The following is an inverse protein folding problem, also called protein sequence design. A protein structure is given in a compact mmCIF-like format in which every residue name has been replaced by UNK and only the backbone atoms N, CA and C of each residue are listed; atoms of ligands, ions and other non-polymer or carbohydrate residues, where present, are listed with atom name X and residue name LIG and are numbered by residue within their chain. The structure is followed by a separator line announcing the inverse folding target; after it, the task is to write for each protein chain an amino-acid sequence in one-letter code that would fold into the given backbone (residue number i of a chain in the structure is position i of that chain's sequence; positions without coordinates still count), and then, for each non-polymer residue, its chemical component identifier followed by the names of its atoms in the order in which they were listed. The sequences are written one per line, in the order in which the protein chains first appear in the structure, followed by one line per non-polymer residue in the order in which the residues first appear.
data_IF_701278748215
#
_entry.id   IF_701278748215
#
_cell.length_a   1.000
_cell.length_b   1.000
_cell.length_c   1.000
_cell.angle_alpha   90.00
_cell.angle_beta   90.00
_cell.angle_gamma   90.00
#
_symmetry.space_group_name_H-M   'P 1'
#
loop_
_entity.id
_entity.type
_entity.pdbx_description
1 polymer ?
#
# COMPACT_ATOMS: atom_id res chain seq x y z
N UNK A 1 6.03 15.08 22.61
CA UNK A 1 4.93 16.01 22.23
C UNK A 1 3.43 15.65 21.84
N UNK A 2 3.10 15.17 23.25
CA UNK A 2 1.10 14.19 23.02
C UNK A 2 0.37 15.28 23.26
N UNK A 3 0.66 16.51 23.55
CA UNK A 3 -0.54 17.30 23.81
C UNK A 3 -1.09 18.49 22.43
N UNK A 4 -0.11 18.57 22.07
CA UNK A 4 -0.23 19.44 21.36
C UNK A 4 -1.36 18.97 19.78
N UNK A 5 -2.21 19.07 20.07
CA UNK A 5 -3.35 18.61 18.77
C UNK A 5 -3.01 19.28 17.55
N UNK A 6 -3.42 19.51 16.25
CA UNK A 6 -3.35 19.63 15.37
C UNK A 6 -4.08 20.96 15.51
N UNK A 7 -5.15 21.06 15.82
CA UNK A 7 -6.05 22.10 16.25
C UNK A 7 -5.02 23.66 16.87
N UNK A 8 -4.14 23.23 17.71
CA UNK A 8 -3.82 23.73 18.57
C UNK A 8 -2.13 24.26 18.08
N UNK A 9 -1.41 23.20 16.83
CA UNK A 9 -0.72 23.96 16.08
C UNK A 9 -1.06 25.10 14.86
N UNK A 10 -2.59 24.65 14.46
CA UNK A 10 -3.32 25.95 13.26
C UNK A 10 -3.29 26.87 14.43
N UNK A 11 -4.00 26.89 15.41
CA UNK A 11 -4.17 28.28 16.40
C UNK A 11 -2.35 29.40 16.30
N UNK A 12 -1.56 28.16 16.99
CA UNK A 12 -0.33 29.16 17.23
C UNK A 12 0.05 29.22 15.76
N UNK A 13 -0.03 29.13 14.60
CA UNK A 13 0.56 29.60 13.35
C UNK A 13 -0.60 30.85 13.31
N UNK A 14 -2.10 30.81 13.61
CA UNK A 14 -2.74 31.65 13.55
C UNK A 14 -2.30 33.15 14.06
N UNK A 15 -1.95 32.63 15.09
CA UNK A 15 -1.13 33.97 16.21
C UNK A 15 0.20 34.40 15.21
N UNK A 16 0.92 33.82 15.22
CA UNK A 16 2.21 34.12 14.10
C UNK A 16 1.95 34.90 12.84
N UNK A 17 1.14 34.60 12.48
CA UNK A 17 0.62 35.32 10.77
C UNK A 17 -0.83 35.90 11.44
N UNK A 18 -1.27 36.68 11.96
CA UNK A 18 -2.91 37.23 11.82
C UNK A 18 -2.86 38.57 11.43
N UNK A 19 -3.61 37.97 10.06
CA UNK A 19 -3.66 39.24 9.16
C UNK A 19 -2.42 39.79 8.70
N UNK A 20 -1.95 41.23 8.32
CA UNK A 20 -0.56 41.76 8.09
C UNK A 20 -0.20 42.43 9.21
N UNK A 21 0.03 41.47 10.72
CA UNK A 21 0.59 41.69 11.79
C UNK A 21 1.44 39.93 11.77
N UNK A 22 2.90 40.23 11.55
CA UNK A 22 4.07 38.97 11.76
C UNK A 22 4.18 39.49 13.22
N UNK A 23 3.83 38.95 13.98
CA UNK A 23 4.36 38.42 16.00
C UNK A 23 5.80 37.52 15.62
N UNK A 24 6.68 37.95 16.39
CA UNK A 24 7.96 37.44 16.83
C UNK A 24 7.10 35.94 17.41
N UNK A 25 8.11 34.80 17.04
CA UNK A 25 8.03 34.02 18.23
C UNK A 25 7.68 33.64 19.74
N UNK A 26 8.94 34.62 20.47
CA UNK A 26 8.22 35.07 21.70
C UNK A 26 7.31 35.75 22.01
N UNK A 27 6.89 36.54 21.52
CA UNK A 27 5.44 37.43 21.74
C UNK A 27 4.35 35.97 21.56
N UNK A 28 4.19 35.23 20.73
CA UNK A 28 3.30 34.12 20.84
C UNK A 28 3.50 33.07 21.14
N UNK A 29 4.79 32.93 22.31
CA UNK A 29 5.28 32.06 23.45
C UNK A 29 3.63 32.91 24.63
N UNK A 30 3.97 34.09 24.91
CA UNK A 30 3.43 34.67 25.55
C UNK A 30 1.83 34.40 25.77
N UNK A 31 1.73 34.99 24.38
CA UNK A 31 -0.20 35.22 24.02
C UNK A 31 -0.45 33.36 23.73
N UNK A 32 0.33 32.21 23.92
CA UNK A 32 -0.24 31.18 23.71
C UNK A 32 -0.72 30.97 25.36
N UNK A 33 0.21 31.61 26.37
CA UNK A 33 0.82 30.91 27.82
C UNK A 33 -0.59 31.94 28.14
N UNK A 34 -0.91 33.27 27.83
CA UNK A 34 -2.51 34.19 28.26
C UNK A 34 -3.35 33.33 28.19
N UNK A 35 -3.70 32.86 26.72
CA UNK A 35 -4.80 31.77 26.00
C UNK A 35 -5.11 30.87 26.75
N UNK A 36 -4.12 30.28 26.80
CA UNK A 36 -4.26 28.77 27.12
C UNK A 36 -3.71 28.30 28.39
N UNK A 37 -3.79 29.17 29.81
CA UNK A 37 -3.29 28.76 31.06
C UNK A 37 -3.26 27.28 31.88
N UNK A 38 -4.45 26.83 31.22
CA UNK A 38 -4.46 25.27 31.94
C UNK A 38 -3.12 24.13 30.94
N UNK A 39 -2.46 24.73 29.51
CA UNK A 39 -1.64 23.80 29.00
C UNK A 39 -0.31 24.26 29.59
N UNK A 40 0.24 23.26 29.59
CA UNK A 40 1.93 23.39 29.51
C UNK A 40 2.63 24.26 28.87
N UNK A 41 3.38 25.30 29.08
CA UNK A 41 3.95 26.68 28.61
C UNK A 41 4.95 25.58 27.40
N UNK A 42 4.39 26.52 26.86
CA UNK A 42 5.53 26.00 25.16
C UNK A 42 6.69 27.08 25.01
N UNK A 43 7.63 26.49 24.57
CA UNK A 43 8.71 26.66 24.18
C UNK A 43 9.00 27.59 22.76
N UNK A 44 9.43 28.53 22.75
CA UNK A 44 9.58 29.35 21.67
C UNK A 44 10.37 28.17 20.26
N UNK A 45 11.35 27.59 20.69
CA UNK A 45 12.10 26.51 19.95
C UNK A 45 10.37 25.35 19.45
N UNK A 46 9.80 25.13 20.05
CA UNK A 46 8.25 24.36 19.53
C UNK A 46 8.07 25.07 18.44
N UNK A 47 7.62 26.34 18.95
CA UNK A 47 6.61 27.28 17.49
C UNK A 47 7.81 27.50 16.48
N UNK A 48 8.73 27.98 16.51
CA UNK A 48 9.99 27.57 15.56
C UNK A 48 9.49 26.32 14.66
N UNK A 49 9.43 25.22 15.18
CA UNK A 49 9.83 23.97 14.37
C UNK A 49 7.94 24.14 13.83
N UNK A 50 6.91 24.32 14.64
CA UNK A 50 5.80 24.00 14.33
C UNK A 50 5.87 24.79 12.80
N UNK A 51 6.63 26.62 12.60
CA UNK A 51 6.55 27.36 11.49
C UNK A 51 7.36 26.77 10.42
N UNK A 52 8.28 26.43 10.95
CA UNK A 52 9.28 25.81 9.68
C UNK A 52 8.28 24.50 8.84
N UNK A 53 7.87 23.44 9.79
CA UNK A 53 7.05 22.59 9.19
C UNK A 53 5.87 22.85 8.56
N UNK A 54 5.78 23.86 8.60
CA UNK A 54 4.35 24.79 7.71
C UNK A 54 4.49 25.04 6.43
N UNK A 55 6.11 26.50 6.46
CA UNK A 55 6.75 26.63 5.65
C UNK A 55 7.09 25.61 4.47
N UNK A 56 7.86 24.09 5.27
CA UNK A 56 8.32 23.57 4.15
C UNK A 56 7.48 22.15 3.49
N UNK A 57 6.29 22.04 4.08
CA UNK A 57 5.47 21.06 4.04
C UNK A 57 3.89 21.55 3.93
N UNK A 58 3.61 22.65 3.96
CA UNK A 58 2.06 23.44 3.99
C UNK A 58 1.23 22.80 4.87
N UNK A 59 1.86 21.80 5.81
CA UNK A 59 0.60 21.33 6.95
C UNK A 59 1.71 21.01 8.55
N UNK A 60 0.74 20.99 9.40
CA UNK A 60 1.09 20.67 10.55
C UNK A 60 1.32 19.24 11.27
N UNK A 61 0.40 18.84 10.30
CA UNK A 61 0.19 16.99 10.40
C UNK A 61 1.06 16.34 10.99
N UNK A 62 0.67 15.44 11.87
CA UNK A 62 1.78 14.30 12.20
C UNK A 62 2.05 13.14 11.70
N UNK A 63 2.23 12.92 10.05
CA UNK A 63 2.69 11.97 9.13
C UNK A 63 2.82 11.05 10.02
N UNK A 64 2.33 10.15 9.72
CA UNK A 64 3.03 8.62 10.67
C UNK A 64 4.35 8.17 9.86
N UNK A 65 5.21 7.79 10.71
CA UNK A 65 6.84 7.45 9.89
C UNK A 65 6.33 5.86 9.43
N UNK A 66 6.61 5.76 8.35
CA UNK A 66 6.03 4.61 8.07
C UNK A 66 7.70 3.96 7.94
N UNK A 67 7.58 3.02 9.29
CA UNK A 67 8.58 1.94 9.35
C UNK A 67 8.65 0.86 8.01
N UNK A 68 9.06 1.01 6.80
CA UNK A 68 9.12 0.13 5.73
C UNK A 68 10.05 -0.58 6.46
N UNK A 69 9.93 -2.34 6.84
CA UNK A 69 10.92 -3.15 6.63
C UNK A 69 11.77 -2.97 5.73
N UNK A 70 13.26 -2.73 5.34
CA UNK A 70 13.92 -2.41 4.28
C UNK A 70 14.22 -4.03 4.13
N UNK A 71 13.49 -4.67 3.02
CA UNK A 71 13.71 -5.62 2.20
C UNK A 71 14.23 -5.22 0.96
N UNK A 72 15.54 -6.10 0.58
CA UNK A 72 16.16 -5.47 -0.08
C UNK A 72 15.67 -6.15 -1.78
N UNK A 73 15.27 -5.11 -2.78
CA UNK A 73 14.45 -5.22 -3.76
C UNK A 73 14.73 -6.65 -4.75
N UNK A 74 16.01 -6.68 -4.47
CA UNK A 74 16.72 -7.83 -5.60
C UNK A 74 16.24 -9.37 -5.08
N UNK A 75 16.31 -8.99 -3.53
CA UNK A 75 15.64 -10.05 -2.65
C UNK A 75 14.11 -10.43 -2.69
N UNK A 76 13.19 -9.89 -2.82
CA UNK A 76 11.81 -9.19 -2.98
C UNK A 76 11.39 -9.91 -4.82
N UNK A 77 12.36 -9.84 -5.47
CA UNK A 77 12.39 -10.22 -7.27
C UNK A 77 12.51 -11.36 -7.39
N UNK A 78 13.51 -12.13 -6.66
CA UNK A 78 13.94 -13.14 -6.53
C UNK A 78 12.50 -14.25 -5.91
N UNK A 79 11.84 -13.58 -4.39
CA UNK A 79 10.80 -14.36 -3.93
C UNK A 79 9.55 -14.14 -4.97
N UNK A 80 9.45 -13.13 -5.78
CA UNK A 80 8.33 -13.15 -6.59
C UNK A 80 8.55 -13.80 -8.12
N UNK A 81 9.71 -14.00 -8.23
CA UNK A 81 10.02 -14.83 -9.53
C UNK A 81 10.11 -16.13 -8.85
N UNK A 82 10.15 -17.15 -8.15
CA UNK A 82 9.86 -18.39 -7.39
C UNK A 82 8.37 -18.91 -7.58
N UNK A 83 7.67 -17.58 -6.91
CA UNK A 83 6.92 -18.27 -6.79
C UNK A 83 5.59 -17.75 -7.65
N UNK A 84 6.36 -16.98 -9.35
CA UNK A 84 5.51 -17.36 -10.67
C UNK A 84 5.81 -18.70 -11.37
N UNK A 85 7.44 -19.43 -11.28
CA UNK A 85 7.85 -20.74 -11.41
C UNK A 85 6.55 -21.78 -10.58
N UNK A 86 6.38 -22.19 -9.59
CA UNK A 86 5.60 -22.87 -8.95
C UNK A 86 4.72 -21.66 -8.00
N UNK A 87 3.06 -21.74 -8.39
CA UNK A 87 1.97 -21.11 -7.52
C UNK A 87 1.51 -21.58 -6.40
N UNK A 88 2.03 -23.24 -6.06
CA UNK A 88 1.43 -23.89 -5.21
C UNK A 88 2.63 -24.33 -3.96
N UNK A 89 3.72 -23.76 -4.05
CA UNK A 89 4.29 -23.52 -2.98
C UNK A 89 4.49 -22.80 -1.88
N UNK A 90 4.32 -23.26 -0.53
CA UNK A 90 3.63 -22.83 0.95
C UNK A 90 4.76 -21.71 1.78
N UNK A 91 4.39 -20.45 1.62
CA UNK A 91 4.84 -19.06 1.93
C UNK A 91 5.93 -19.59 3.00
N UNK A 92 5.87 -20.66 3.99
CA UNK A 92 7.02 -21.00 4.45
C UNK A 92 8.56 -21.47 3.63
N UNK A 93 8.12 -22.05 3.12
CA UNK A 93 9.08 -22.67 1.92
C UNK A 93 9.96 -21.42 1.49
N UNK A 94 8.86 -20.81 0.28
CA UNK A 94 9.67 -19.28 0.05
C UNK A 94 10.80 -18.19 0.76
N UNK A 95 10.04 -18.54 2.16
CA UNK A 95 10.98 -17.93 3.59
C UNK A 95 12.39 -18.40 3.85
N UNK A 96 12.40 -20.06 3.18
CA UNK A 96 13.66 -20.47 3.71
C UNK A 96 14.69 -20.48 2.64
N UNK A 97 14.16 -20.11 1.30
CA UNK A 97 14.43 -20.32 0.04
C UNK A 97 15.16 -18.76 -0.18
N UNK A 98 14.47 -17.74 0.19
CA UNK A 98 14.62 -16.62 0.45
C UNK A 98 15.48 -16.05 1.49
N UNK A 99 16.12 -16.84 2.28
CA UNK A 99 16.31 -16.82 3.62
C UNK A 99 15.58 -15.32 4.81
N UNK A 100 14.39 -15.29 4.23
CA UNK A 100 13.68 -14.29 5.12
C UNK A 100 12.18 -14.51 6.11
N UNK A 101 12.50 -13.62 7.14
CA UNK A 101 11.34 -14.23 7.81
C UNK A 101 10.11 -14.64 6.91
N UNK A 102 9.27 -15.51 7.58
CA UNK A 102 7.97 -15.90 7.30
C UNK A 102 7.05 -14.88 7.29
N UNK A 103 6.82 -13.93 8.31
CA UNK A 103 6.17 -13.27 8.38
C UNK A 103 6.34 -11.88 7.51
N UNK A 104 7.83 -11.60 7.18
CA UNK A 104 8.00 -10.81 5.92
C UNK A 104 7.21 -10.99 4.75
N UNK A 105 7.83 -12.74 4.45
CA UNK A 105 6.98 -13.29 2.85
C UNK A 105 5.69 -12.60 2.87
N UNK A 106 4.78 -13.24 3.81
CA UNK A 106 3.48 -12.98 4.03
C UNK A 106 3.04 -11.18 3.60
N UNK A 107 3.87 -10.20 4.24
CA UNK A 107 3.42 -8.98 3.76
C UNK A 107 3.74 -8.64 2.29
N UNK A 108 4.92 -9.52 2.03
CA UNK A 108 5.20 -9.02 0.91
C UNK A 108 4.26 -9.60 -0.20
N UNK A 109 3.97 -10.92 0.04
CA UNK A 109 3.00 -11.52 -0.69
C UNK A 109 1.72 -10.61 -0.26
N UNK A 110 0.98 -9.87 -0.01
CA UNK A 110 0.05 -9.19 0.68
C UNK A 110 0.07 -7.42 -0.29
N UNK A 111 1.18 -6.75 -0.09
CA UNK A 111 1.30 -6.01 -0.71
C UNK A 111 1.37 -6.33 -2.42
N UNK A 112 2.09 -7.59 -2.59
CA UNK A 112 1.96 -7.40 -4.44
C UNK A 112 0.96 -8.21 -4.87
N UNK A 113 0.09 -8.46 -3.68
CA UNK A 113 -1.39 -8.66 -4.11
C UNK A 113 -1.99 -10.51 -4.64
N UNK A 114 -0.42 -10.68 -4.29
CA UNK A 114 -0.62 -12.31 -4.54
C UNK A 114 -1.28 -13.34 -3.53
N UNK A 115 -2.34 -14.04 -4.00
CA UNK A 115 -3.01 -14.64 -2.67
C UNK A 115 -2.88 -16.58 -3.18
N UNK A 116 -2.93 -17.09 -2.12
CA UNK A 116 -3.17 -18.53 -2.67
C UNK A 116 -4.61 -18.58 -3.45
N UNK A 117 -4.27 -19.44 -4.67
CA UNK A 117 -5.46 -20.36 -5.52
C UNK A 117 -6.05 -20.92 -4.47
N UNK A 118 -7.20 -21.00 -5.02
CA UNK A 118 -8.74 -22.13 -4.38
C UNK A 118 -8.10 -23.25 -5.61
N UNK A 119 -7.99 -24.22 -4.77
CA UNK A 119 -8.33 -25.98 -5.03
C UNK A 119 -9.26 -26.09 -6.01
N UNK A 120 -8.95 -26.17 -7.20
CA UNK A 120 -10.03 -26.92 -8.00
C UNK A 120 -9.57 -28.33 -8.35
N UNK A 121 -11.13 -29.08 -7.62
CA UNK A 121 -10.77 -30.90 -8.10
C UNK A 121 -11.29 -31.02 -10.12
N UNK A 122 -10.33 -31.35 -10.26
CA UNK A 122 -10.33 -31.46 -11.54
C UNK A 122 -10.16 -33.25 -11.98
N UNK A 123 -10.92 -33.81 -13.00
CA UNK A 123 -10.96 -35.03 -13.30
C UNK A 123 -9.80 -35.36 -13.65
N UNK A 124 -8.89 -36.37 -13.28
CA UNK A 124 -7.61 -37.07 -14.44
C UNK A 124 -8.03 -37.23 -15.52
N UNK A 125 -6.86 -36.69 -16.45
CA UNK A 125 -7.15 -37.31 -17.92
C UNK A 125 -6.49 -38.22 -18.20
N UNK A 126 -6.89 -39.73 -18.67
CA UNK A 126 -6.48 -40.54 -19.25
C UNK A 126 -5.51 -39.85 -20.53
N UNK A 127 -4.84 -41.36 -20.75
CA UNK A 127 -3.39 -40.84 -21.98
C UNK A 127 -4.15 -40.46 -23.23
N UNK A 128 -5.32 -41.49 -23.77
CA UNK A 128 -5.83 -41.20 -24.86
C UNK A 128 -7.27 -39.49 -24.66
N UNK A 129 -7.09 -39.55 -23.57
CA UNK A 129 -8.29 -38.00 -23.81
C UNK A 129 -7.74 -37.20 -24.42
N UNK A 130 -6.80 -36.25 -24.24
CA UNK A 130 -6.61 -34.90 -24.41
C UNK A 130 -6.58 -35.29 -26.32
N UNK A 131 -6.66 -36.21 -26.80
CA UNK A 131 -6.81 -36.29 -28.47
C UNK A 131 -8.16 -36.03 -28.70
N UNK A 132 -9.00 -36.87 -28.10
CA UNK A 132 -10.13 -37.07 -28.12
C UNK A 132 -11.21 -35.91 -27.58
N UNK A 133 -11.06 -34.89 -26.77
CA UNK A 133 -11.35 -33.92 -26.41
C UNK A 133 -10.67 -32.67 -27.61
N UNK A 134 -9.53 -32.72 -27.96
CA UNK A 134 -9.36 -31.50 -28.87
C UNK A 134 -9.89 -32.16 -30.18
N UNK A 135 -10.39 -33.59 -30.59
CA UNK A 135 -10.55 -33.73 -31.89
C UNK A 135 -12.17 -33.24 -31.70
N UNK A 136 -12.54 -33.56 -30.47
CA UNK A 136 -14.42 -33.17 -30.42
C UNK A 136 -14.69 -31.47 -30.09
N UNK A 137 -13.75 -30.46 -30.13
CA UNK A 137 -13.62 -29.07 -30.11
C UNK A 137 -13.73 -28.83 -31.26
N UNK A 138 -12.47 -29.51 -32.04
CA UNK A 138 -12.07 -28.91 -33.65
C UNK A 138 -13.79 -29.03 -34.38
N UNK A 139 -14.18 -30.56 -33.94
CA UNK A 139 -14.87 -30.84 -35.12
C UNK A 139 -16.57 -29.85 -34.61
N UNK A 140 -16.76 -29.78 -33.32
CA UNK A 140 -17.75 -28.59 -33.08
C UNK A 140 -17.30 -27.06 -33.56
N UNK A 141 -16.59 -26.63 -33.40
CA UNK A 141 -15.89 -25.81 -34.43
C UNK A 141 -16.09 -25.56 -35.86
N UNK A 142 -15.84 -26.59 -36.18
CA UNK A 142 -15.98 -26.60 -37.78
C UNK A 142 -17.33 -26.59 -38.32
N UNK A 143 -18.11 -27.47 -37.37
CA UNK A 143 -19.66 -27.66 -37.75
C UNK A 143 -20.66 -25.75 -37.53
N UNK A 144 -20.05 -25.79 -36.43
CA UNK A 144 -20.24 -24.06 -36.18
C UNK A 144 -19.89 -22.85 -37.34
N UNK A 145 -18.81 -22.77 -38.02
CA UNK A 145 -18.41 -21.93 -39.12
C UNK A 145 -19.24 -22.61 -40.52
N UNK A 146 -19.57 -23.25 -40.37
CA UNK A 146 -20.65 -24.29 -41.53
C UNK A 146 -21.84 -23.84 -41.38
N UNK A 147 -22.59 -23.53 -40.14
CA UNK A 147 -23.92 -23.20 -39.87
C UNK A 147 -24.07 -21.40 -39.87
N UNK A 148 -22.80 -20.76 -40.41
CA UNK A 148 -22.84 -19.12 -40.09
C UNK A 148 -22.70 -19.27 -41.87
N UNK A 149 -22.73 -20.22 -42.51
CA UNK A 149 -22.78 -20.01 -44.33
C UNK A 149 -24.05 -20.37 -44.81
N UNK A 150 -24.85 -20.99 -44.00
CA UNK A 150 -26.35 -21.72 -44.26
C UNK A 150 -27.70 -20.44 -43.92
N UNK A 151 -27.08 -19.51 -42.72
CA UNK A 151 -28.15 -18.13 -42.08
C UNK A 151 -27.92 -17.19 -42.95
N UNK A 152 -27.30 -16.91 -43.95
CA UNK A 152 -26.98 -15.64 -44.93
C UNK A 152 -28.07 -16.19 -46.28
N UNK A 153 -28.70 -16.67 -46.57
CA UNK A 153 -29.64 -17.20 -47.62
C UNK A 153 -31.13 -17.31 -47.55
N UNK A 154 -31.74 -16.18 -46.53
CA UNK A 154 -33.38 -16.11 -46.92
C UNK A 154 -33.59 -14.41 -47.21
#
# INVERSE_FOLDING_TARGET
MSYLTESLKIEILMMIEYGDRARTQCEVVRLFRETHPDLPPLNQGTISKIEAQYREMGHVRKVPSKRQAVVDEDTKLNLLRALEENPITPARQLARDSNLNHKTVLKILKYEKKRPYKMQAVQELLEDDPDRRDHFSLMTLLMEQDTCVYSSTN
#
